data_IF_470613836305
#
_entry.id   IF_470613836305
#
_cell.length_a   1.000
_cell.length_b   1.000
_cell.length_c   1.000
_cell.angle_alpha   90.00
_cell.angle_beta   90.00
_cell.angle_gamma   90.00
#
_symmetry.space_group_name_H-M   'P 1'
#
loop_
_entity.id
_entity.type
_entity.pdbx_description
1 polymer ?
#
# COMPACT_ATOMS: atom_id res chain seq x y z
N UNK A 1 1.02 -12.47 -7.69
CA UNK A 1 2.41 -12.67 -8.51
C UNK A 1 2.98 -11.15 -7.52
N UNK A 2 3.58 -11.92 -6.02
CA UNK A 2 4.57 -10.44 -5.39
C UNK A 2 5.57 -10.73 -6.27
N UNK A 3 5.84 -9.22 -6.55
CA UNK A 3 7.11 -9.17 -7.32
C UNK A 3 8.36 -8.81 -6.33
N UNK A 4 9.27 -9.70 -6.55
CA UNK A 4 10.31 -9.91 -5.01
C UNK A 4 11.32 -8.91 -6.22
N UNK A 5 10.93 -7.84 -5.69
CA UNK A 5 11.82 -6.32 -6.02
C UNK A 5 13.54 -6.72 -5.29
N UNK A 6 14.24 -6.87 -5.79
CA UNK A 6 15.64 -7.15 -5.41
C UNK A 6 16.50 -5.74 -5.23
N UNK A 7 15.50 -5.05 -4.09
CA UNK A 7 16.14 -3.55 -3.52
C UNK A 7 17.55 -3.96 -2.97
N UNK A 8 18.63 -4.81 -2.66
CA UNK A 8 19.67 -4.81 -2.79
C UNK A 8 20.93 -4.32 -3.45
N UNK A 9 19.73 -4.70 -4.77
CA UNK A 9 20.69 -4.51 -6.47
C UNK A 9 20.44 -3.26 -7.07
N UNK A 10 19.77 -2.17 -6.29
CA UNK A 10 19.31 -1.45 -6.94
C UNK A 10 20.08 -0.04 -6.18
N UNK A 11 20.47 1.24 -7.24
CA UNK A 11 21.21 2.23 -6.80
C UNK A 11 20.63 3.29 -5.63
N UNK A 12 21.22 4.17 -4.74
CA UNK A 12 20.68 4.94 -4.11
C UNK A 12 19.65 5.67 -4.47
N UNK A 13 19.85 6.63 -6.00
CA UNK A 13 18.85 7.06 -6.61
C UNK A 13 17.43 6.27 -6.90
N UNK A 14 17.77 4.80 -7.41
CA UNK A 14 17.18 3.94 -8.05
C UNK A 14 15.92 3.58 -6.69
N UNK A 15 16.64 3.71 -5.28
CA UNK A 15 15.39 3.70 -4.61
C UNK A 15 14.84 4.96 -3.78
N UNK A 16 15.38 5.53 -4.04
CA UNK A 16 14.50 7.55 -3.85
C UNK A 16 13.25 7.16 -4.81
N UNK A 17 13.67 7.22 -6.16
CA UNK A 17 12.83 7.23 -7.51
C UNK A 17 10.94 6.37 -6.87
N UNK A 18 11.74 4.80 -6.00
CA UNK A 18 11.00 3.76 -6.30
C UNK A 18 10.59 4.65 -4.74
N UNK A 19 10.84 4.94 -3.76
CA UNK A 19 9.98 5.50 -2.39
C UNK A 19 8.79 6.53 -3.02
N UNK A 20 8.88 7.31 -4.01
CA UNK A 20 8.30 8.46 -4.79
C UNK A 20 7.26 8.28 -5.39
N UNK A 21 7.28 7.24 -6.01
CA UNK A 21 6.42 5.99 -7.04
C UNK A 21 5.41 5.69 -5.57
N UNK A 22 6.51 4.70 -4.99
CA UNK A 22 5.19 4.67 -3.73
C UNK A 22 4.30 5.27 -3.04
N UNK A 23 4.70 6.21 -2.73
CA UNK A 23 4.15 7.54 -1.86
C UNK A 23 2.86 7.88 -3.03
N UNK A 24 3.23 8.14 -4.69
CA UNK A 24 2.22 9.00 -4.92
C UNK A 24 1.26 7.52 -5.01
N UNK A 25 1.55 6.19 -5.36
CA UNK A 25 0.85 5.42 -5.62
C UNK A 25 -0.17 5.24 -4.06
N UNK A 26 0.64 5.38 -3.05
CA UNK A 26 -0.37 5.17 -1.85
C UNK A 26 -1.71 6.16 -1.89
N UNK A 27 -1.42 7.75 -2.48
CA UNK A 27 -2.15 8.78 -2.42
C UNK A 27 -3.61 8.29 -3.59
N UNK A 28 -3.01 7.50 -4.77
CA UNK A 28 -4.36 6.77 -5.82
C UNK A 28 -4.86 5.77 -4.93
N UNK A 29 -4.25 4.51 -4.14
CA UNK A 29 -4.83 3.61 -3.67
C UNK A 29 -5.62 4.15 -2.26
N UNK A 30 -4.94 4.93 -1.72
CA UNK A 30 -6.11 5.69 -0.11
C UNK A 30 -7.32 6.42 -1.03
N UNK A 31 -7.35 7.19 -2.30
CA UNK A 31 -8.99 7.31 -3.17
C UNK A 31 -9.14 6.42 -3.15
N UNK A 32 -8.86 5.16 -4.12
CA UNK A 32 -9.80 3.95 -4.31
C UNK A 32 -9.95 3.26 -3.31
N UNK A 33 -9.96 2.97 -2.04
CA UNK A 33 -10.22 2.21 -0.77
C UNK A 33 -11.17 3.42 -0.59
N UNK A 34 -11.21 4.87 -0.50
CA UNK A 34 -12.18 5.78 -0.10
C UNK A 34 -13.48 5.86 -1.07
N UNK A 35 -13.29 5.28 -2.29
CA UNK A 35 -14.09 5.51 -3.16
C UNK A 35 -14.92 4.06 -2.83
N UNK A 36 -14.27 2.91 -2.92
CA UNK A 36 -14.56 1.65 -3.10
C UNK A 36 -15.13 1.47 -1.28
N UNK A 37 -15.07 2.10 -0.19
CA UNK A 37 -15.79 2.37 0.97
C UNK A 37 -16.80 3.28 0.98
N UNK A 38 -16.92 4.40 0.32
CA UNK A 38 -18.48 5.01 -0.12
C UNK A 38 -19.77 3.76 -0.51
N UNK A 39 -19.00 3.41 -2.11
CA UNK A 39 -19.50 2.18 -3.08
C UNK A 39 -20.45 1.25 -1.64
N UNK A 40 -19.59 0.89 -1.36
CA UNK A 40 -20.17 -0.15 -0.14
C UNK A 40 -21.03 0.12 1.40
N UNK A 41 -20.73 1.80 1.63
CA UNK A 41 -22.18 2.22 2.57
C UNK A 41 -23.41 2.24 1.58
N UNK A 42 -22.99 2.65 0.75
CA UNK A 42 -24.59 2.91 -0.17
C UNK A 42 -24.94 1.67 -0.65
N UNK A 43 -24.03 0.61 -0.92
CA UNK A 43 -25.04 -0.78 -1.37
C UNK A 43 -25.33 -1.57 0.11
N UNK A 44 -24.59 -1.38 1.32
CA UNK A 44 -25.43 -2.04 2.14
C UNK A 44 -26.53 -1.18 2.50
N UNK A 45 -27.05 0.33 2.57
CA UNK A 45 -28.36 0.81 3.17
C UNK A 45 -29.14 0.01 1.53
N UNK A 46 -28.97 -0.37 0.46
CA UNK A 46 -29.64 -0.77 -0.56
C UNK A 46 -29.95 -2.36 -0.32
N UNK A 47 -30.79 -3.19 0.48
CA UNK A 47 -30.93 -4.58 0.39
C UNK A 47 -29.62 -5.31 0.02
N UNK A 48 -29.17 -5.86 1.12
CA UNK A 48 -28.58 -6.92 1.12
C UNK A 48 -27.07 -7.27 1.46
N UNK A 49 -26.44 -6.48 1.04
CA UNK A 49 -24.81 -6.28 0.54
C UNK A 49 -23.63 -5.88 1.88
N UNK A 50 -24.47 -5.86 3.39
CA UNK A 50 -23.48 -5.64 4.47
C UNK A 50 -22.32 -6.74 4.77
N UNK A 51 -22.27 -7.60 3.83
CA UNK A 51 -21.27 -8.55 3.86
C UNK A 51 -20.21 -8.35 3.15
N UNK A 52 -20.26 -8.08 1.86
CA UNK A 52 -19.66 -7.21 0.85
C UNK A 52 -18.46 -5.76 0.96
N UNK A 53 -19.46 -5.54 2.15
CA UNK A 53 -18.73 -3.75 2.63
C UNK A 53 -17.81 -4.60 3.38
N UNK A 54 -17.88 -5.46 4.32
CA UNK A 54 -17.18 -5.56 5.66
C UNK A 54 -16.13 -6.46 5.37
N UNK A 55 -16.17 -7.51 4.00
CA UNK A 55 -15.03 -8.29 3.18
C UNK A 55 -14.31 -6.93 2.73
N UNK A 56 -14.50 -6.24 1.72
CA UNK A 56 -14.03 -5.01 1.28
C UNK A 56 -12.97 -4.22 2.23
N UNK A 57 -14.01 -4.02 3.40
CA UNK A 57 -13.03 -3.36 4.99
C UNK A 57 -11.77 -4.04 5.11
N UNK A 58 -12.21 -5.14 5.34
CA UNK A 58 -11.09 -6.52 5.93
C UNK A 58 -10.04 -6.77 4.95
N UNK A 59 -10.57 -6.58 3.71
CA UNK A 59 -9.54 -6.59 2.72
C UNK A 59 -8.39 -5.45 2.91
N UNK A 60 -9.35 -4.46 2.73
CA UNK A 60 -8.18 -3.21 2.82
C UNK A 60 -7.16 -2.56 3.59
N UNK A 61 -7.71 -3.44 5.00
CA UNK A 61 -6.84 -3.21 5.91
C UNK A 61 -5.87 -4.17 5.84
N UNK A 62 -5.99 -5.95 5.09
CA UNK A 62 -4.68 -6.73 4.96
C UNK A 62 -3.71 -6.07 3.83
N UNK A 63 -3.98 -5.50 3.01
CA UNK A 63 -3.70 -4.79 1.78
C UNK A 63 -2.93 -3.86 2.86
N UNK A 64 -3.19 -2.80 3.29
CA UNK A 64 -2.90 -1.53 3.72
C UNK A 64 -1.62 -2.02 4.71
N UNK A 65 -1.68 -3.28 5.43
CA UNK A 65 -0.72 -3.84 6.38
C UNK A 65 0.55 -4.31 5.88
N UNK A 66 0.07 -5.09 4.53
CA UNK A 66 1.46 -5.81 4.04
C UNK A 66 2.12 -4.67 3.13
N UNK A 67 1.45 -3.09 2.72
CA UNK A 67 2.24 -2.36 2.29
C UNK A 67 3.16 -1.83 3.26
N UNK A 68 2.59 -1.32 4.84
CA UNK A 68 3.28 -1.08 5.26
C UNK A 68 4.31 -1.41 5.86
N UNK A 69 4.46 -3.05 5.81
CA UNK A 69 5.88 -3.76 5.62
C UNK A 69 6.55 -3.52 5.26
N UNK A 70 6.24 -3.36 3.46
CA UNK A 70 7.25 -3.48 2.47
C UNK A 70 8.04 -1.75 2.31
N UNK A 71 6.98 -0.80 2.88
CA UNK A 71 8.07 0.56 3.02
C UNK A 71 8.69 0.47 4.03
N UNK A 72 8.31 -0.45 5.33
CA UNK A 72 9.34 -0.44 6.34
C UNK A 72 10.71 -0.99 5.94
N UNK A 73 10.86 -1.97 5.00
CA UNK A 73 11.97 -2.55 4.94
C UNK A 73 12.57 -1.93 3.74
N UNK A 74 12.23 -0.99 2.77
CA UNK A 74 12.81 -0.33 1.77
C UNK A 74 13.58 0.60 2.70
N UNK A 75 13.01 1.47 3.63
CA UNK A 75 13.25 2.69 4.37
C UNK A 75 14.41 2.42 5.30
N UNK A 76 14.28 0.97 5.61
CA UNK A 76 15.45 0.37 6.39
C UNK A 76 16.77 -0.06 5.70
N UNK A 77 16.56 -0.14 4.33
CA UNK A 77 17.69 -0.56 3.86
C UNK A 77 18.61 1.10 3.27
N UNK A 78 17.47 1.86 3.30
CA UNK A 78 18.01 3.32 2.40
C UNK A 78 19.10 4.07 4.00
N UNK A 79 18.30 3.75 5.17
CA UNK A 79 18.56 4.18 6.73
C UNK A 79 19.95 3.55 6.99
N UNK A 80 20.59 2.45 6.04
CA UNK A 80 21.48 1.49 6.63
C UNK A 80 22.40 2.07 5.79
N UNK A 81 22.11 2.51 4.61
CA UNK A 81 23.13 2.45 3.74
C UNK A 81 23.50 3.86 3.92
N UNK A 82 22.88 4.80 4.61
CA UNK A 82 22.94 6.24 4.82
C UNK A 82 24.16 6.46 5.82
N UNK A 83 23.56 5.54 7.10
CA UNK A 83 24.74 5.37 8.51
C UNK A 83 26.10 4.60 8.30
N UNK A 84 26.44 4.50 6.86
CA UNK A 84 27.61 3.75 6.45
C UNK A 84 28.58 5.17 5.73
N UNK A 85 27.94 5.83 5.50
CA UNK A 85 28.98 7.23 4.90
C UNK A 85 29.31 8.33 6.03
#
# INVERSE_FOLDING_TARGET
>A
MFSSKDYPKMTLDELVSEEKKLKSQKILIAVLIGFLVGVAIWSATHIGGFILTVGLLIFALFVGSSYSKNLKSIRAEIIHRDTLR
#
